data_IF_740863619148
#
_entry.id   IF_740863619148
#
_cell.length_a   1.000
_cell.length_b   1.000
_cell.length_c   1.000
_cell.angle_alpha   90.00
_cell.angle_beta   90.00
_cell.angle_gamma   90.00
#
_symmetry.space_group_name_H-M   'P 1'
#
loop_
_entity.id
_entity.type
_entity.pdbx_description
1 polymer ?
#
# COMPACT_ATOMS: atom_id res chain seq x y z
N UNK A 1 4.67 12.63 -30.58
CA UNK A 1 3.88 10.97 -30.68
C UNK A 1 4.79 10.58 -29.36
N UNK A 2 6.34 10.55 -29.43
CA UNK A 2 7.22 9.48 -28.65
C UNK A 2 7.20 10.24 -26.91
N UNK A 3 6.60 11.03 -26.32
CA UNK A 3 6.20 11.85 -25.11
C UNK A 3 4.92 10.88 -24.50
N UNK A 4 3.98 11.27 -25.59
CA UNK A 4 2.38 10.63 -25.27
C UNK A 4 2.58 9.42 -25.37
N UNK A 5 3.55 8.80 -25.89
CA UNK A 5 3.21 7.15 -26.28
C UNK A 5 4.15 6.57 -24.60
N UNK A 6 5.46 7.01 -24.72
CA UNK A 6 5.38 7.14 -22.84
C UNK A 6 4.97 7.59 -21.39
N UNK A 7 4.00 8.69 -21.67
CA UNK A 7 3.12 8.58 -20.75
C UNK A 7 1.96 7.80 -20.48
N UNK A 8 1.81 7.05 -21.67
CA UNK A 8 0.47 6.11 -21.45
C UNK A 8 1.25 4.71 -21.14
N UNK A 9 2.21 4.50 -21.73
CA UNK A 9 3.29 3.28 -21.04
C UNK A 9 3.54 3.20 -19.75
N UNK A 10 4.25 4.33 -19.28
CA UNK A 10 4.26 4.58 -17.65
C UNK A 10 2.87 4.56 -16.65
N UNK A 11 2.01 4.87 -16.93
CA UNK A 11 0.28 5.25 -16.62
C UNK A 11 0.04 3.45 -16.00
N UNK A 12 0.09 2.99 -17.62
CA UNK A 12 -0.21 1.42 -17.52
C UNK A 12 0.63 0.93 -16.45
N UNK A 13 1.72 0.95 -16.66
CA UNK A 13 3.01 0.21 -15.97
C UNK A 13 2.97 0.29 -14.21
N UNK A 14 2.48 2.08 -13.93
CA UNK A 14 1.54 2.11 -12.89
C UNK A 14 0.40 1.29 -12.23
N UNK A 15 -0.13 1.71 -13.06
CA UNK A 15 -1.76 0.74 -12.83
C UNK A 15 -1.58 -0.63 -12.95
N UNK A 16 -0.38 -1.45 -13.69
CA UNK A 16 -0.64 -2.64 -13.19
C UNK A 16 0.01 -3.30 -11.64
N UNK A 17 1.45 -2.20 -11.73
CA UNK A 17 1.94 -2.51 -10.24
C UNK A 17 0.89 -2.15 -8.92
N UNK A 18 0.22 -1.37 -9.08
CA UNK A 18 -1.39 -1.09 -8.21
C UNK A 18 -1.78 -2.48 -8.04
N UNK A 19 -2.70 -2.39 -8.92
CA UNK A 19 -3.57 -3.91 -9.16
C UNK A 19 -2.31 -5.29 -8.54
N UNK A 20 -1.39 -5.09 -9.18
CA UNK A 20 -0.94 -6.61 -8.61
C UNK A 20 -0.29 -6.62 -6.89
N UNK A 21 -0.09 -5.40 -6.67
CA UNK A 21 0.26 -5.34 -5.22
C UNK A 21 -1.11 -5.84 -4.11
N UNK A 22 -2.37 -5.12 -4.92
CA UNK A 22 -3.70 -5.18 -4.13
C UNK A 22 -4.05 -6.68 -4.09
N UNK A 23 -3.87 -7.60 -5.27
CA UNK A 23 -3.90 -8.86 -5.18
C UNK A 23 -3.31 -9.88 -4.30
N UNK A 24 -1.55 -9.48 -4.76
CA UNK A 24 -0.53 -10.10 -3.44
C UNK A 24 -0.78 -9.96 -1.98
N UNK A 25 -1.91 -8.59 -1.85
CA UNK A 25 -1.93 -7.94 -0.44
C UNK A 25 -3.41 -9.02 -0.11
N UNK A 26 -4.13 -8.97 -0.84
CA UNK A 26 -5.32 -10.20 -0.56
C UNK A 26 -5.22 -11.25 -0.45
N UNK A 27 -4.08 -12.09 -1.19
CA UNK A 27 -3.89 -13.05 -1.09
C UNK A 27 -2.84 -13.40 0.53
N UNK A 28 -2.33 -12.58 1.04
CA UNK A 28 -2.00 -12.14 2.93
C UNK A 28 -2.75 -12.32 3.28
N UNK A 29 -3.69 -11.46 3.06
CA UNK A 29 -4.88 -10.96 4.14
C UNK A 29 -5.86 -12.32 3.85
N UNK A 30 -6.25 -13.51 3.16
CA UNK A 30 -7.02 -14.27 2.82
C UNK A 30 -6.47 -15.53 3.53
N UNK A 31 -4.99 -15.90 2.81
CA UNK A 31 -4.40 -17.52 2.99
C UNK A 31 -3.62 -17.46 4.36
N UNK A 32 -2.98 -16.26 4.42
CA UNK A 32 -1.93 -16.49 5.06
C UNK A 32 -2.73 -15.53 7.00
N UNK A 33 -4.17 -15.26 6.70
CA UNK A 33 -4.79 -14.35 7.79
C UNK A 33 -3.84 -13.25 8.54
N UNK A 34 -3.09 -12.68 7.45
CA UNK A 34 -2.09 -11.17 7.59
C UNK A 34 -3.07 -10.41 8.42
N UNK A 35 -3.98 -10.01 8.99
CA UNK A 35 -4.60 -9.68 9.99
C UNK A 35 -4.53 -9.57 10.92
N UNK A 36 -4.76 -11.20 11.21
CA UNK A 36 -4.74 -11.80 12.55
C UNK A 36 -3.46 -12.06 12.95
N UNK A 37 -2.65 -12.26 11.98
CA UNK A 37 -0.78 -12.41 12.75
C UNK A 37 -0.58 -11.79 13.36
N UNK A 38 0.46 -12.33 14.09
CA UNK A 38 1.19 -12.26 15.34
C UNK A 38 3.03 -11.40 15.06
N UNK A 39 3.28 -9.81 15.43
CA UNK A 39 4.46 -9.89 15.53
C UNK A 39 5.67 -10.88 14.98
N UNK A 40 6.05 -10.46 14.05
CA UNK A 40 7.31 -11.26 13.62
C UNK A 40 6.86 -12.35 12.68
N UNK A 41 5.77 -12.69 12.34
CA UNK A 41 5.28 -13.44 11.51
C UNK A 41 5.77 -13.13 10.21
N UNK A 42 6.02 -14.12 8.86
CA UNK A 42 7.05 -13.87 7.83
C UNK A 42 5.62 -13.34 7.19
N UNK A 43 4.03 -13.63 7.04
CA UNK A 43 2.94 -13.17 6.59
C UNK A 43 3.23 -11.14 6.45
N UNK A 44 3.22 -10.81 7.83
CA UNK A 44 3.74 -9.33 8.71
C UNK A 44 5.18 -8.81 7.84
N UNK A 45 6.26 -9.59 7.69
CA UNK A 45 7.53 -9.44 7.08
C UNK A 45 7.25 -8.94 5.77
N UNK A 46 6.57 -9.74 5.08
CA UNK A 46 6.43 -9.86 3.53
C UNK A 46 5.88 -9.33 3.47
N UNK A 47 4.48 -8.70 4.20
CA UNK A 47 3.56 -7.67 3.80
C UNK A 47 3.75 -6.21 3.57
N UNK A 48 4.73 -6.22 4.92
CA UNK A 48 5.47 -4.69 4.82
C UNK A 48 6.96 -4.51 3.71
N UNK A 49 7.50 -5.36 3.34
CA UNK A 49 8.54 -5.49 2.54
C UNK A 49 8.13 -4.49 1.04
N UNK A 50 6.57 -5.39 0.77
CA UNK A 50 6.22 -5.31 -0.77
C UNK A 50 5.14 -3.72 -0.31
N UNK A 51 4.74 -3.86 0.94
CA UNK A 51 4.60 -2.30 0.72
C UNK A 51 5.63 -1.06 0.87
N UNK A 52 6.34 -1.32 1.09
CA UNK A 52 7.55 -0.52 1.01
C UNK A 52 7.90 -0.24 -0.61
N UNK A 53 8.21 -1.33 -1.25
CA UNK A 53 8.22 -1.57 -2.48
C UNK A 53 7.40 -0.79 -3.23
N UNK A 54 6.15 -0.91 -3.14
CA UNK A 54 5.30 -0.39 -4.22
C UNK A 54 4.91 1.10 -3.71
N UNK A 55 5.10 1.75 -2.62
CA UNK A 55 5.16 2.88 -2.15
C UNK A 55 6.55 3.89 -2.80
N UNK A 56 7.50 2.96 -2.89
CA UNK A 56 8.62 4.10 -3.88
C UNK A 56 8.52 3.94 -5.14
N UNK A 57 7.95 3.22 -6.15
CA UNK A 57 8.04 2.69 -7.56
C UNK A 57 6.66 3.48 -7.83
N UNK A 58 5.33 3.94 -6.94
CA UNK A 58 3.79 4.17 -7.62
C UNK A 58 4.08 5.60 -7.50
N UNK A 59 3.40 5.89 -7.94
CA UNK A 59 3.45 8.01 -8.75
C UNK A 59 1.85 8.16 -7.51
N UNK A 60 1.79 9.59 -7.04
CA UNK A 60 1.17 9.86 -5.86
C UNK A 60 -0.27 9.18 -6.02
N UNK A 61 -0.59 9.42 -7.09
CA UNK A 61 -2.53 8.84 -7.00
C UNK A 61 -2.66 7.35 -6.75
N UNK A 62 -1.44 6.25 -7.80
CA UNK A 62 -1.73 5.11 -7.09
C UNK A 62 -1.20 4.96 -5.18
N UNK A 63 -0.16 5.71 -4.77
CA UNK A 63 0.18 5.40 -3.79
C UNK A 63 -1.25 5.89 -2.51
N UNK A 64 -1.67 6.80 -3.23
CA UNK A 64 -3.15 7.12 -1.86
C UNK A 64 -3.96 6.26 -2.48
N UNK A 65 -4.23 5.57 -3.73
CA UNK A 65 -5.00 4.59 -3.36
C UNK A 65 -4.09 3.10 -3.19
N UNK A 66 -3.46 2.90 -2.49
CA UNK A 66 -2.41 2.05 -1.60
C UNK A 66 -2.79 2.31 -0.62
N UNK A 67 -2.78 3.03 -0.12
CA UNK A 67 -3.06 3.58 1.54
C UNK A 67 -4.33 3.55 2.01
N UNK A 68 -5.44 4.33 1.09
CA UNK A 68 -6.42 4.11 1.12
C UNK A 68 -7.07 2.70 1.42
N UNK A 69 -6.68 1.38 0.57
CA UNK A 69 -6.52 0.21 0.75
C UNK A 69 -6.27 -0.49 2.01
N UNK A 70 -5.13 -0.26 2.52
CA UNK A 70 -4.33 -0.41 3.73
C UNK A 70 -5.00 -0.26 5.06
N UNK A 71 -5.79 1.10 4.71
CA UNK A 71 -6.55 1.81 6.00
C UNK A 71 -8.00 1.05 5.97
N UNK A 72 -8.56 0.61 5.27
CA UNK A 72 -10.08 0.15 4.87
C UNK A 72 -9.82 -1.32 5.13
N UNK A 73 -8.79 -2.26 4.84
CA UNK A 73 -8.25 -3.51 5.59
C UNK A 73 -7.98 -3.46 6.83
N UNK A 74 -7.26 -2.55 7.61
CA UNK A 74 -7.15 -2.20 8.82
C UNK A 74 -5.93 -2.55 9.13
N UNK A 75 -5.22 -2.66 8.27
CA UNK A 75 -3.27 -2.88 8.42
C UNK A 75 -2.61 -2.20 8.70
N UNK A 76 -3.14 -0.79 8.38
CA UNK A 76 -2.08 0.52 9.02
C UNK A 76 -2.81 0.89 10.25
N UNK A 77 -3.57 0.58 11.04
CA UNK A 77 -4.37 1.45 11.92
C UNK A 77 -4.48 0.57 13.42
N UNK A 78 -4.98 1.32 14.42
CA UNK A 78 -4.70 0.60 15.48
C UNK A 78 -3.17 0.99 16.09
N UNK A 79 -3.27 0.47 17.84
CA UNK A 79 -1.93 0.47 18.41
C UNK A 79 -0.71 -0.34 18.00
N UNK A 80 -1.39 -1.67 17.27
CA UNK A 80 -0.30 -2.69 17.18
C UNK A 80 -0.48 -2.69 14.91
N UNK A 81 -0.20 -1.98 14.38
CA UNK A 81 -0.15 -2.08 12.86
C UNK A 81 0.00 -3.03 12.63
N UNK A 82 -0.36 -4.22 11.36
CA UNK A 82 -0.04 -5.44 10.70
C UNK A 82 1.03 -4.55 10.01
N UNK A 83 1.23 -3.89 8.93
CA UNK A 83 1.86 -3.11 8.23
C UNK A 83 2.53 -1.95 8.77
N UNK A 84 3.42 -1.95 9.46
CA UNK A 84 4.19 -0.86 9.94
C UNK A 84 5.17 -0.07 8.43
N UNK A 85 4.45 1.35 8.57
CA UNK A 85 4.66 2.40 7.42
C UNK A 85 5.93 3.62 7.87
N UNK A 86 6.84 2.48 9.09
CA UNK A 86 8.05 3.34 9.73
C UNK A 86 9.03 3.32 8.05
N UNK A 87 9.66 4.71 7.42
CA UNK A 87 10.49 4.80 6.69
C UNK A 87 9.70 4.79 5.23
N UNK A 88 8.51 4.61 5.10
CA UNK A 88 7.87 4.72 3.80
C UNK A 88 7.62 6.28 3.15
N UNK A 89 7.81 6.41 1.73
CA UNK A 89 7.56 7.13 1.27
C UNK A 89 6.49 7.46 0.81
N UNK A 90 6.11 8.43 1.64
CA UNK A 90 4.28 8.95 1.50
C UNK A 90 4.42 10.32 0.99
N UNK A 91 5.22 10.95 0.04
CA UNK A 91 5.23 11.90 -0.88
C UNK A 91 3.88 12.43 -1.84
N UNK A 92 3.49 13.21 -1.87
CA UNK A 92 2.39 13.08 -2.70
C UNK A 92 1.00 12.17 -2.50
N UNK A 93 0.86 11.35 -1.27
CA UNK A 93 -0.15 10.84 -1.24
C UNK A 93 -1.66 11.97 -0.51
N UNK A 94 -2.46 11.77 -0.64
CA UNK A 94 -3.41 12.35 -1.23
C UNK A 94 -4.76 12.05 -0.13
N UNK A 95 -5.14 12.26 1.26
CA UNK A 95 -5.60 11.66 2.01
C UNK A 95 -6.75 12.11 2.38
N UNK A 96 -6.93 13.39 1.97
CA UNK A 96 -8.09 14.63 1.84
C UNK A 96 -9.74 13.44 1.61
N UNK A 97 -11.04 13.93 2.87
CA UNK A 97 -11.72 13.50 2.33
C UNK A 97 -12.57 12.25 3.52
N UNK A 98 -11.34 11.93 4.50
CA UNK A 98 -10.92 10.82 4.93
C UNK A 98 -11.50 10.88 6.55
N UNK A 99 -12.20 10.61 7.09
CA UNK A 99 -12.04 10.50 8.70
C UNK A 99 -11.28 9.41 9.10
N UNK A 100 -10.02 9.93 9.41
CA UNK A 100 -8.70 9.30 9.78
C UNK A 100 -8.42 9.16 10.93
N UNK A 101 -9.62 8.77 11.75
CA UNK A 101 -10.05 8.38 13.44
C UNK A 101 -9.17 7.01 13.75
N UNK A 102 -7.70 7.59 14.27
CA UNK A 102 -6.98 6.27 14.73
C UNK A 102 -5.93 5.25 13.48
N UNK A 103 -6.01 6.26 12.53
CA UNK A 103 -4.77 5.89 11.44
C UNK A 103 -3.74 6.71 11.82
N UNK A 104 -2.61 6.35 13.15
CA UNK A 104 -1.48 7.15 12.88
C UNK A 104 -0.47 6.93 12.07
N UNK A 105 -0.84 7.70 11.19
CA UNK A 105 0.42 8.15 9.98
C UNK A 105 1.04 8.97 10.09
N UNK A 106 2.59 8.64 10.49
CA UNK A 106 4.35 9.29 11.00
C UNK A 106 4.14 10.28 10.05
#
# INVERSE_FOLDING_TARGET
>A
MKERDLKIANDRANQEALIAYFDQTASLLFEYNLRTSQVGDEARIVARARTLAALRELDGERKSQLVKFLVEAELITGKTSVIKLSNANLSNVDLRGRNLQGAIIP
#
